data_IF_573958378428
#
_entry.id   IF_573958378428
#
_cell.length_a   1.000
_cell.length_b   1.000
_cell.length_c   1.000
_cell.angle_alpha   90.00
_cell.angle_beta   90.00
_cell.angle_gamma   90.00
#
_symmetry.space_group_name_H-M   'P 1'
#
loop_
_entity.id
_entity.type
_entity.pdbx_description
1 polymer ?
#
# COMPACT_ATOMS: atom_id res chain seq x y z
N UNK A 1 -2.76 41.78 -30.58
CA UNK A 1 -2.49 42.01 -29.38
C UNK A 1 -3.06 40.41 -28.66
N UNK A 2 -2.87 39.12 -28.89
CA UNK A 2 -3.47 38.19 -28.33
C UNK A 2 -3.13 37.89 -26.72
N UNK A 3 -4.43 38.19 -26.32
CA UNK A 3 -4.66 38.14 -24.81
C UNK A 3 -4.85 39.19 -23.75
N UNK A 4 -5.89 40.68 -24.87
CA UNK A 4 -6.25 41.05 -23.76
C UNK A 4 -7.85 40.74 -22.59
N UNK A 5 -8.11 39.72 -23.08
CA UNK A 5 -9.51 39.07 -21.93
C UNK A 5 -8.88 38.05 -21.37
N UNK A 6 -9.51 37.73 -19.79
CA UNK A 6 -9.35 36.69 -19.03
C UNK A 6 -9.92 35.65 -20.05
N UNK A 7 -8.84 34.68 -20.58
CA UNK A 7 -9.55 32.98 -20.99
C UNK A 7 -10.35 32.67 -20.57
N UNK A 8 -10.64 32.34 -19.35
CA UNK A 8 -11.56 31.69 -18.25
C UNK A 8 -12.24 32.70 -17.52
N UNK A 9 -13.77 32.17 -17.57
CA UNK A 9 -14.78 32.94 -16.77
C UNK A 9 -14.43 32.50 -15.28
N UNK A 10 -14.53 33.71 -14.46
CA UNK A 10 -13.67 33.35 -13.18
C UNK A 10 -15.47 32.55 -12.17
N UNK A 11 -16.03 32.93 -12.58
CA UNK A 11 -17.39 32.49 -11.52
C UNK A 11 -17.99 30.38 -12.05
N UNK A 12 -17.27 30.64 -13.37
CA UNK A 12 -17.36 29.18 -13.88
C UNK A 12 -16.71 28.25 -13.12
N UNK A 13 -15.48 28.93 -13.00
CA UNK A 13 -14.16 27.64 -12.03
C UNK A 13 -14.86 27.60 -11.03
N UNK A 14 -15.08 28.57 -10.22
CA UNK A 14 -15.50 28.77 -8.85
C UNK A 14 -16.01 27.69 -8.55
N UNK A 15 -17.40 27.76 -9.39
CA UNK A 15 -18.37 27.08 -9.32
C UNK A 15 -17.98 25.74 -9.57
N UNK A 16 -16.78 25.03 -10.47
CA UNK A 16 -16.25 23.56 -10.38
C UNK A 16 -15.06 23.36 -9.45
N UNK A 17 -14.67 24.46 -8.98
CA UNK A 17 -13.73 23.79 -7.62
C UNK A 17 -14.57 23.89 -6.36
N UNK A 18 -16.08 24.50 -6.39
CA UNK A 18 -17.10 24.70 -5.18
C UNK A 18 -17.55 23.17 -5.38
N UNK A 19 -18.02 22.42 -6.68
CA UNK A 19 -18.19 21.34 -6.80
C UNK A 19 -16.89 19.93 -6.67
N UNK A 20 -15.92 20.84 -6.18
CA UNK A 20 -14.98 19.75 -6.30
C UNK A 20 -14.45 18.84 -7.64
N UNK A 21 -14.94 19.25 -9.02
CA UNK A 21 -14.49 18.83 -9.82
C UNK A 21 -12.60 18.66 -10.06
N UNK A 22 -12.50 19.84 -10.02
CA UNK A 22 -10.24 19.15 -9.94
C UNK A 22 -10.01 18.33 -8.33
N UNK A 23 -10.56 18.13 -7.30
CA UNK A 23 -10.32 17.33 -6.49
C UNK A 23 -10.59 15.68 -6.57
N UNK A 24 -9.46 15.00 -7.02
CA UNK A 24 -9.35 13.82 -8.04
C UNK A 24 -9.50 12.95 -6.47
N UNK A 25 -9.63 13.65 -5.12
CA UNK A 25 -9.25 12.85 -3.88
C UNK A 25 -10.77 12.58 -3.12
N UNK A 26 -12.14 13.59 -3.79
CA UNK A 26 -12.95 13.37 -2.81
C UNK A 26 -13.76 12.69 -2.62
N UNK A 27 -13.65 11.68 -3.35
CA UNK A 27 -14.04 10.09 -3.76
C UNK A 27 -13.26 9.01 -2.59
N UNK A 28 -11.53 9.01 -3.07
CA UNK A 28 -10.38 8.40 -2.60
C UNK A 28 -10.59 8.59 -1.27
N UNK A 29 -10.97 9.48 -0.53
CA UNK A 29 -11.16 9.43 1.20
C UNK A 29 -12.30 8.85 1.72
N UNK A 30 -13.23 8.99 0.99
CA UNK A 30 -14.86 8.38 1.94
C UNK A 30 -14.32 6.91 1.64
N UNK A 31 -13.64 6.09 1.05
CA UNK A 31 -13.75 4.47 1.15
C UNK A 31 -12.33 4.45 1.87
N UNK A 32 -11.58 5.27 2.40
CA UNK A 32 -10.81 4.73 3.44
C UNK A 32 -10.92 5.35 4.61
N UNK A 33 -12.01 5.85 4.93
CA UNK A 33 -12.47 6.20 6.45
C UNK A 33 -13.27 5.33 7.00
N UNK A 34 -13.81 4.48 6.97
CA UNK A 34 -14.23 2.56 7.21
C UNK A 34 -13.50 2.36 8.37
N UNK A 35 -12.74 2.92 9.25
CA UNK A 35 -12.31 2.30 10.17
C UNK A 35 -13.34 1.83 11.56
N UNK A 36 -13.40 0.49 11.43
CA UNK A 36 -13.96 0.01 12.34
C UNK A 36 -13.15 -0.26 13.90
N UNK A 37 -13.45 -0.54 14.79
CA UNK A 37 -11.93 -1.24 15.34
C UNK A 37 -11.24 -2.60 15.18
N UNK A 38 -12.43 -3.57 14.89
CA UNK A 38 -11.57 -4.64 14.89
C UNK A 38 -10.98 -4.41 13.57
N UNK A 39 -11.07 -3.70 12.06
CA UNK A 39 -10.48 -3.50 11.18
C UNK A 39 -8.86 -3.13 11.41
N UNK A 40 -8.76 -1.92 12.27
CA UNK A 40 -7.63 -1.52 13.22
C UNK A 40 -6.60 -2.24 14.26
N UNK A 41 -7.09 -3.63 14.90
CA UNK A 41 -6.19 -4.40 15.38
C UNK A 41 -5.61 -5.47 14.21
N UNK A 42 -6.50 -5.72 13.45
CA UNK A 42 -6.11 -6.50 12.28
C UNK A 42 -4.59 -5.89 11.48
N UNK A 43 -4.83 -4.81 11.13
CA UNK A 43 -3.86 -3.92 10.01
C UNK A 43 -2.65 -3.68 11.75
N UNK A 44 -2.84 -3.34 12.81
CA UNK A 44 -1.74 -3.51 13.92
C UNK A 44 -0.64 -4.92 13.56
N UNK A 45 -1.99 -5.53 13.87
CA UNK A 45 -1.53 -7.74 13.98
C UNK A 45 -0.71 -7.65 12.12
N UNK A 46 -1.11 -7.37 11.17
CA UNK A 46 -0.61 -7.70 9.90
C UNK A 46 1.19 -7.13 9.92
N UNK A 47 0.96 -5.74 10.45
CA UNK A 47 1.76 -4.69 10.46
C UNK A 47 3.09 -5.48 11.16
N UNK A 48 2.89 -6.11 12.56
CA UNK A 48 4.03 -7.03 13.36
C UNK A 48 4.42 -7.97 12.32
N UNK A 49 3.37 -8.73 11.76
CA UNK A 49 4.01 -9.86 10.92
C UNK A 49 5.18 -9.85 9.86
N UNK A 50 4.61 -8.08 9.17
CA UNK A 50 5.80 -7.75 8.21
C UNK A 50 6.39 -7.32 8.96
N UNK A 51 7.04 -6.83 10.19
CA UNK A 51 8.06 -6.56 10.36
C UNK A 51 9.16 -7.72 10.93
N UNK A 52 8.13 -8.60 11.13
CA UNK A 52 8.88 -9.99 11.72
C UNK A 52 9.25 -10.77 10.97
N UNK A 53 9.09 -10.34 9.37
CA UNK A 53 9.57 -11.42 7.84
C UNK A 53 10.85 -10.43 8.05
N UNK A 54 10.25 -9.11 7.94
CA UNK A 54 11.39 -8.25 7.39
C UNK A 54 12.37 -8.31 7.88
N UNK A 55 12.66 -8.36 9.83
CA UNK A 55 13.99 -8.60 10.66
C UNK A 55 14.20 -9.97 9.92
N UNK A 56 13.94 -10.56 9.07
CA UNK A 56 14.15 -11.74 8.84
C UNK A 56 14.99 -11.94 7.67
N UNK A 57 15.11 -11.07 6.82
CA UNK A 57 15.09 -10.99 5.14
C UNK A 57 16.88 -9.86 5.54
N UNK A 58 17.88 -10.43 4.30
CA UNK A 58 19.16 -10.16 4.23
C UNK A 58 18.95 -8.14 4.55
N UNK A 59 17.95 -7.66 3.81
CA UNK A 59 17.85 -6.31 3.37
C UNK A 59 18.59 -5.24 2.73
N UNK A 60 19.08 -5.99 1.80
CA UNK A 60 19.89 -6.23 0.18
C UNK A 60 19.13 -5.11 -0.50
N UNK A 61 17.72 -5.13 -0.60
CA UNK A 61 16.87 -4.52 -1.95
C UNK A 61 17.31 -4.53 -3.33
N UNK A 62 17.79 -5.84 -3.75
CA UNK A 62 18.16 -6.33 -4.79
C UNK A 62 17.07 -6.69 -5.88
N UNK A 63 15.82 -6.37 -5.49
CA UNK A 63 14.30 -6.77 -6.36
C UNK A 63 14.03 -8.15 -7.13
N UNK A 64 15.37 -8.66 -6.74
CA UNK A 64 15.46 -10.35 -7.36
C UNK A 64 14.13 -11.29 -7.45
N UNK A 65 13.33 -11.04 -6.32
CA UNK A 65 12.26 -11.65 -5.60
C UNK A 65 11.20 -11.22 -6.69
N UNK A 66 11.00 -10.06 -7.52
CA UNK A 66 9.80 -9.40 -7.85
C UNK A 66 9.14 -7.92 -7.87
N UNK A 67 10.11 -7.69 -5.95
CA UNK A 67 9.42 -6.45 -5.05
C UNK A 67 10.51 -5.71 -5.25
N UNK A 68 9.80 -4.31 -5.43
CA UNK A 68 11.02 -3.29 -5.70
C UNK A 68 12.24 -3.28 -4.32
N UNK A 69 11.58 -3.57 -3.14
CA UNK A 69 12.18 -3.89 -2.08
C UNK A 69 12.21 -4.83 -1.15
N UNK A 70 12.85 -5.11 0.04
CA UNK A 70 12.72 -5.99 0.88
C UNK A 70 11.22 -5.74 1.59
N UNK A 71 10.82 -4.35 2.17
CA UNK A 71 10.13 -4.12 2.93
C UNK A 71 8.87 -5.24 2.34
N UNK A 72 8.70 -3.93 0.68
CA UNK A 72 7.36 -5.01 -0.06
C UNK A 72 7.61 -6.09 -0.50
N UNK A 73 8.71 -6.95 -0.35
CA UNK A 73 8.81 -7.98 -0.27
C UNK A 73 7.87 -9.13 0.95
N UNK A 74 8.38 -8.48 1.99
CA UNK A 74 7.92 -9.02 3.54
C UNK A 74 6.37 -9.05 3.63
N UNK A 75 5.70 -7.80 2.57
CA UNK A 75 4.30 -7.56 2.83
C UNK A 75 3.63 -8.97 1.71
N UNK A 76 4.15 -8.42 0.72
CA UNK A 76 3.83 -9.89 -0.30
C UNK A 76 3.62 -11.13 0.20
N UNK A 77 4.71 -11.46 1.18
CA UNK A 77 4.76 -12.94 2.05
C UNK A 77 3.63 -12.65 2.77
N UNK A 78 3.27 -12.04 3.60
CA UNK A 78 2.10 -11.84 4.44
C UNK A 78 1.18 -11.62 4.01
N UNK A 79 0.66 -11.36 2.26
CA UNK A 79 -0.44 -11.39 1.92
C UNK A 79 -0.47 -12.65 0.62
N UNK A 80 0.47 -13.36 1.40
CA UNK A 80 0.29 -14.78 0.48
C UNK A 80 0.56 -14.44 -0.63
N UNK A 81 1.40 -13.14 -1.27
CA UNK A 81 1.43 -13.27 -2.77
C UNK A 81 2.66 -13.80 -3.48
N UNK A 82 3.28 -14.00 -2.18
CA UNK A 82 5.05 -14.84 -2.13
C UNK A 82 5.36 -15.52 -1.41
N UNK A 83 6.45 -16.76 -2.00
CA UNK A 83 6.82 -17.24 -0.63
C UNK A 83 8.23 -16.88 -0.09
N UNK A 84 8.67 -16.72 1.24
CA UNK A 84 10.09 -16.20 1.93
C UNK A 84 11.22 -17.07 0.80
N UNK A 85 10.91 -18.07 0.71
CA UNK A 85 11.55 -18.59 -0.37
C UNK A 85 12.45 -18.22 -1.64
N UNK A 86 11.64 -17.49 -2.37
CA UNK A 86 11.38 -16.26 -3.78
C UNK A 86 12.74 -15.97 -3.29
N UNK A 87 12.79 -15.35 -1.93
CA UNK A 87 14.33 -14.52 -1.98
C UNK A 87 15.47 -15.61 -2.16
N UNK A 88 16.49 -15.17 -3.20
CA UNK A 88 17.65 -16.01 -3.66
C UNK A 88 18.83 -16.22 -2.09
N UNK A 89 18.74 -15.00 -1.56
CA UNK A 89 19.68 -14.36 -0.52
C UNK A 89 19.06 -15.42 1.21
N UNK A 90 18.10 -15.53 0.91
CA UNK A 90 17.38 -16.28 2.48
C UNK A 90 18.17 -17.25 2.63
N UNK A 91 19.48 -17.18 3.49
CA UNK A 91 20.13 -18.39 3.93
C UNK A 91 18.96 -19.15 4.97
N UNK A 92 18.29 -20.05 4.79
CA UNK A 92 17.65 -20.36 6.10
C UNK A 92 18.32 -21.07 7.51
N UNK A 93 17.98 -19.98 8.47
CA UNK A 93 17.55 -20.88 9.65
C UNK A 93 15.98 -20.81 9.25
N UNK A 94 15.38 -22.25 9.59
CA UNK A 94 14.46 -22.23 9.21
C UNK A 94 12.93 -21.73 9.95
N UNK A 95 12.38 -20.91 9.06
CA UNK A 95 11.18 -20.02 9.43
C UNK A 95 9.72 -20.79 9.55
N UNK A 96 8.98 -21.80 10.59
CA UNK A 96 8.02 -22.54 10.36
C UNK A 96 6.99 -21.96 9.49
N UNK A 97 6.87 -22.42 8.74
CA UNK A 97 5.56 -21.52 7.90
C UNK A 97 4.58 -21.09 8.54
N UNK A 98 4.05 -19.99 8.61
CA UNK A 98 3.25 -19.39 9.06
C UNK A 98 1.71 -19.67 8.35
N UNK A 99 0.66 -21.27 9.10
CA UNK A 99 0.21 -21.79 8.29
C UNK A 99 -1.03 -20.74 8.44
N UNK A 100 -1.30 -20.75 6.70
CA UNK A 100 -2.47 -20.82 5.95
C UNK A 100 -3.32 -21.74 6.09
N UNK A 101 -4.41 -21.40 7.00
CA UNK A 101 -5.85 -22.13 7.36
C UNK A 101 -6.49 -21.31 8.54
N UNK A 102 -7.44 -20.56 8.17
CA UNK A 102 -8.71 -20.69 8.80
C UNK A 102 -9.73 -19.25 7.58
N UNK A 103 -9.89 -20.37 6.61
CA UNK A 103 -11.93 -19.98 6.15
C UNK A 103 -12.66 -20.86 7.17
N UNK A 104 -13.59 -20.65 7.65
CA UNK A 104 -14.89 -21.12 8.71
C UNK A 104 -16.07 -19.77 8.25
#
# INVERSE_FOLDING_TARGET
>A
MYGVERRVKYKYVEKLYKAGWFLPEKERFAEQAATTKDLLWERIERQKRVEEILAQLPRKECGQCGSPDCRTFAEDVVDGRASLDNCLYFSGRAVKPVNQKEER
#
